data_IF_533549868861
#
_entry.id   IF_533549868861
#
_cell.length_a   1.000
_cell.length_b   1.000
_cell.length_c   1.000
_cell.angle_alpha   90.00
_cell.angle_beta   90.00
_cell.angle_gamma   90.00
#
_symmetry.space_group_name_H-M   'P 1'
#
loop_
_entity.id
_entity.type
_entity.pdbx_description
1 polymer ?
#
# COMPACT_ATOMS: atom_id res chain seq x y z
N UNK A 1 0.59 -5.99 -10.38
CA UNK A 1 -1.51 -6.56 -10.25
C UNK A 1 -2.14 -5.80 -10.49
N UNK A 2 -3.27 -6.17 -11.65
CA UNK A 2 -4.39 -5.14 -11.30
C UNK A 2 -5.72 -6.03 -11.08
N UNK A 3 -5.37 -6.65 -9.49
CA UNK A 3 -6.46 -7.06 -8.90
C UNK A 3 -7.38 -6.46 -8.40
N UNK A 4 -8.73 -6.89 -8.06
CA UNK A 4 -9.99 -6.45 -7.56
C UNK A 4 -9.21 -4.89 -6.24
N UNK A 5 -8.10 -5.08 -5.89
CA UNK A 5 -7.80 -4.87 -4.99
C UNK A 5 -7.63 -3.11 -5.41
N UNK A 6 -6.87 -3.14 -6.98
CA UNK A 6 -6.46 -2.24 -7.45
C UNK A 6 -7.60 -1.48 -8.20
N UNK A 7 -8.55 -1.75 -8.53
CA UNK A 7 -10.20 -1.11 -8.34
C UNK A 7 -10.52 -0.26 -7.24
N UNK A 8 -10.30 -0.51 -6.54
CA UNK A 8 -10.78 -0.06 -4.81
C UNK A 8 -9.35 0.90 -4.72
N UNK A 9 -8.53 0.92 -4.38
CA UNK A 9 -7.57 1.85 -4.69
C UNK A 9 -7.30 2.79 -5.73
N UNK A 10 -8.13 2.81 -6.89
CA UNK A 10 -8.37 3.73 -8.15
C UNK A 10 -9.52 4.30 -7.58
N UNK A 11 -10.99 4.06 -7.03
CA UNK A 11 -11.84 5.10 -6.58
C UNK A 11 -11.17 5.42 -5.63
N UNK A 12 -10.46 5.35 -4.21
CA UNK A 12 -9.77 5.86 -3.07
C UNK A 12 -8.94 7.19 -3.83
N UNK A 13 -8.29 6.74 -5.02
CA UNK A 13 -7.30 8.05 -5.55
C UNK A 13 -8.25 9.48 -5.88
N UNK A 14 -9.41 8.60 -6.46
CA UNK A 14 -10.27 9.39 -7.43
C UNK A 14 -10.78 10.54 -6.18
N UNK A 15 -10.79 10.09 -5.11
CA UNK A 15 -12.13 10.97 -3.66
C UNK A 15 -10.79 11.70 -2.96
N UNK A 16 -9.52 11.00 -3.17
CA UNK A 16 -8.20 11.84 -2.82
C UNK A 16 -8.40 13.08 -3.38
N UNK A 17 -8.53 12.93 -4.97
CA UNK A 17 -8.08 14.03 -5.59
C UNK A 17 -9.18 15.39 -5.13
N UNK A 18 -10.53 14.65 -5.48
CA UNK A 18 -11.72 15.84 -5.94
C UNK A 18 -11.65 16.12 -4.11
N UNK A 19 -11.64 15.85 -3.13
CA UNK A 19 -11.89 15.78 -1.78
C UNK A 19 -10.71 16.93 -0.93
N UNK A 20 -9.45 16.52 -1.43
CA UNK A 20 -8.31 17.20 -0.63
C UNK A 20 -7.25 17.45 -1.58
N UNK A 21 -7.50 17.36 -2.50
CA UNK A 21 -6.25 17.42 -4.17
C UNK A 21 -5.41 16.92 -4.04
N UNK A 22 -4.95 15.73 -3.46
CA UNK A 22 -4.17 14.93 -3.06
C UNK A 22 -4.08 13.71 -4.71
N UNK A 23 -2.39 14.16 -5.28
CA UNK A 23 -2.26 12.86 -6.04
C UNK A 23 -1.70 12.11 -6.22
N UNK A 24 -2.44 10.81 -6.02
CA UNK A 24 -1.76 9.62 -5.86
C UNK A 24 -1.09 9.01 -7.01
N UNK A 25 0.09 8.32 -6.56
CA UNK A 25 1.23 7.40 -7.56
C UNK A 25 0.75 6.28 -7.12
N UNK A 26 0.59 5.46 -7.91
CA UNK A 26 0.60 3.97 -7.82
C UNK A 26 1.86 3.00 -8.24
N UNK A 27 2.56 2.30 -7.09
CA UNK A 27 3.80 1.42 -7.11
C UNK A 27 2.93 -0.09 -7.23
N UNK A 28 3.20 -0.82 -8.31
CA UNK A 28 2.96 -2.27 -8.27
C UNK A 28 3.84 -3.00 -7.89
N UNK A 29 4.12 -3.92 -6.79
CA UNK A 29 4.75 -4.66 -6.20
C UNK A 29 4.33 -5.88 -6.70
N UNK A 30 5.25 -6.88 -7.19
CA UNK A 30 5.26 -8.60 -7.47
C UNK A 30 5.55 -9.36 -6.40
N UNK A 31 6.17 -9.21 -5.38
CA UNK A 31 6.43 -9.77 -4.16
C UNK A 31 6.05 -9.44 -3.00
N UNK A 32 4.86 -10.07 -2.25
CA UNK A 32 4.41 -9.75 -0.98
C UNK A 32 5.71 -8.44 0.37
N UNK A 33 6.63 -9.38 0.24
CA UNK A 33 7.62 -8.93 1.37
C UNK A 33 8.15 -7.62 1.04
N UNK A 34 8.28 -6.96 -0.39
CA UNK A 34 8.86 -5.57 -0.53
C UNK A 34 8.21 -4.39 0.22
N UNK A 35 6.49 -4.46 -0.06
CA UNK A 35 5.82 -3.36 0.46
C UNK A 35 6.17 -2.65 1.45
N UNK A 36 5.77 -3.67 2.75
CA UNK A 36 6.28 -3.05 3.93
C UNK A 36 7.88 -2.40 4.50
N UNK A 37 8.63 -3.12 3.48
CA UNK A 37 10.07 -2.25 3.65
C UNK A 37 10.17 -1.58 3.39
N UNK A 38 9.27 -1.11 1.89
CA UNK A 38 9.26 0.00 1.04
C UNK A 38 8.58 1.55 1.73
N UNK A 39 7.46 1.18 2.92
CA UNK A 39 6.88 1.89 3.67
C UNK A 39 7.67 2.33 4.86
N UNK A 40 9.00 0.86 5.71
CA UNK A 40 10.16 1.18 6.41
C UNK A 40 10.89 2.44 6.53
N UNK A 41 11.16 2.25 5.02
CA UNK A 41 12.39 2.80 4.15
C UNK A 41 11.79 4.27 4.02
N UNK A 42 10.69 4.99 3.79
CA UNK A 42 9.71 5.81 3.04
C UNK A 42 9.98 5.93 2.10
N UNK A 43 10.36 4.93 1.36
CA UNK A 43 10.12 5.05 -0.19
C UNK A 43 8.81 5.30 -0.80
N UNK A 44 7.48 4.51 0.00
CA UNK A 44 6.45 4.73 0.33
C UNK A 44 6.24 5.68 1.09
N UNK A 45 5.18 6.03 1.13
CA UNK A 45 3.80 7.09 2.28
C UNK A 45 2.94 5.50 2.77
N UNK A 46 2.43 4.62 2.25
CA UNK A 46 1.32 4.00 2.55
C UNK A 46 1.43 2.74 1.59
N UNK A 47 0.99 1.52 2.23
CA UNK A 47 0.45 0.37 1.39
C UNK A 47 -0.92 -0.53 1.99
N UNK A 48 -1.59 -0.62 1.07
CA UNK A 48 -2.55 -1.14 1.20
C UNK A 48 -3.29 -2.84 0.65
N UNK A 49 -2.27 -3.66 1.02
CA UNK A 49 -2.86 -4.88 0.56
C UNK A 49 -2.36 -6.15 1.45
N UNK A 50 -2.37 -6.29 2.98
CA UNK A 50 -2.02 -7.00 3.84
C UNK A 50 -3.44 -6.76 5.12
N UNK A 51 -3.27 -8.14 5.58
CA UNK A 51 -4.36 -7.98 6.94
C UNK A 51 -3.32 -8.35 8.28
N UNK A 52 -4.18 -7.53 9.58
CA UNK A 52 -2.99 -7.74 10.90
C UNK A 52 -2.39 -8.70 10.82
N UNK A 53 -2.60 -10.23 10.79
CA UNK A 53 -1.76 -11.37 11.15
C UNK A 53 -0.53 -11.45 10.63
N UNK A 54 -0.63 -10.89 9.32
CA UNK A 54 0.69 -10.83 8.53
C UNK A 54 2.01 -9.17 8.93
N UNK A 55 1.12 -8.65 8.85
CA UNK A 55 1.70 -7.48 9.23
C UNK A 55 2.33 -7.49 10.58
N UNK A 56 1.60 -8.42 12.11
CA UNK A 56 2.15 -8.77 13.08
C UNK A 56 3.46 -9.86 12.97
N UNK A 57 3.27 -10.26 12.50
CA UNK A 57 4.48 -11.64 12.02
C UNK A 57 5.79 -10.67 11.01
N UNK A 58 5.00 -9.86 9.85
CA UNK A 58 6.82 -8.92 9.56
C UNK A 58 7.19 -7.99 10.59
N UNK A 59 6.80 -7.57 11.35
CA UNK A 59 7.27 -6.92 12.47
C UNK A 59 8.10 -7.21 13.34
N UNK A 60 7.39 -8.53 14.04
CA UNK A 60 7.86 -9.49 14.95
C UNK A 60 9.57 -9.99 14.21
N UNK A 61 9.16 -10.13 12.89
CA UNK A 61 10.35 -10.71 12.30
C UNK A 61 11.63 -9.37 12.09
N UNK A 62 11.68 -8.41 12.49
CA UNK A 62 12.28 -7.61 12.01
C UNK A 62 12.74 -6.65 13.66
N UNK A 63 12.51 -7.42 14.43
CA UNK A 63 12.61 -6.87 15.62
C UNK A 63 13.45 -8.26 16.35
#
# INVERSE_FOLDING_TARGET
MSGPEHQVAEIAAKVAKEKYGLDVQFIEFNDYALPNTAVSTGDLDVNAMQHKPYLDQDTKAKT
#
